data_IF_619765198044
#
_entry.id   IF_619765198044
#
_cell.length_a   1.000
_cell.length_b   1.000
_cell.length_c   1.000
_cell.angle_alpha   90.00
_cell.angle_beta   90.00
_cell.angle_gamma   90.00
#
_symmetry.space_group_name_H-M   'P 1'
#
loop_
_entity.id
_entity.type
_entity.pdbx_description
1 polymer ?
#
# COMPACT_ATOMS: atom_id res chain seq x y z
N UNK A 1 30.53 10.93 -0.45
CA UNK A 1 29.50 10.50 -1.46
C UNK A 1 28.16 11.20 -1.18
N UNK A 2 27.43 10.39 0.00
CA UNK A 2 25.87 10.73 0.30
C UNK A 2 25.86 12.05 0.49
N UNK A 3 26.64 12.94 0.60
CA UNK A 3 25.96 14.51 0.86
C UNK A 3 25.77 15.27 -0.31
N UNK A 4 26.02 14.85 -1.66
CA UNK A 4 26.57 15.42 -2.64
C UNK A 4 24.67 15.50 -3.21
N UNK A 5 24.39 14.29 -3.30
CA UNK A 5 22.76 14.16 -3.80
C UNK A 5 21.77 14.63 -2.97
N UNK A 6 21.81 15.00 -1.76
CA UNK A 6 20.99 15.70 -0.50
C UNK A 6 19.74 16.24 -1.18
N UNK A 7 20.15 17.33 -1.73
CA UNK A 7 18.82 18.01 -2.16
C UNK A 7 17.85 17.37 -3.17
N UNK A 8 18.50 16.60 -4.09
CA UNK A 8 18.01 15.61 -5.12
C UNK A 8 16.91 14.69 -4.30
N UNK A 9 17.31 14.10 -3.26
CA UNK A 9 16.65 13.01 -2.61
C UNK A 9 15.73 13.82 -1.74
N UNK A 10 15.73 14.94 -1.00
CA UNK A 10 15.12 16.09 -0.28
C UNK A 10 13.68 16.40 -1.42
N UNK A 11 13.72 16.43 -2.33
CA UNK A 11 13.34 16.97 -3.52
C UNK A 11 12.31 15.62 -4.13
N UNK A 12 12.91 14.87 -4.72
CA UNK A 12 12.42 12.86 -5.24
C UNK A 12 11.17 12.47 -3.62
N UNK A 13 11.58 13.06 -2.44
CA UNK A 13 10.88 12.86 -1.37
C UNK A 13 9.60 13.58 -1.45
N UNK A 14 9.43 14.77 -1.53
CA UNK A 14 8.28 15.88 -1.85
C UNK A 14 7.26 15.45 -3.40
N UNK A 15 8.32 15.23 -4.16
CA UNK A 15 7.50 14.79 -5.63
C UNK A 15 6.99 13.55 -5.30
N UNK A 16 7.97 12.59 -5.36
CA UNK A 16 6.76 11.12 -4.83
C UNK A 16 5.44 11.66 -3.87
N UNK A 17 5.18 12.35 -2.60
CA UNK A 17 4.30 12.32 -1.86
C UNK A 17 3.15 13.14 -2.63
N UNK A 18 3.24 14.45 -3.79
CA UNK A 18 2.48 14.57 -4.31
C UNK A 18 2.38 13.88 -5.61
N UNK A 19 3.16 12.76 -5.63
CA UNK A 19 2.75 11.89 -7.32
C UNK A 19 1.58 10.84 -6.52
N UNK A 20 1.75 10.23 -5.51
CA UNK A 20 0.33 9.34 -4.80
C UNK A 20 -0.76 10.28 -4.67
N UNK A 21 -1.11 10.92 -4.54
CA UNK A 21 -2.07 12.19 -4.97
C UNK A 21 -2.55 12.02 -6.50
N UNK A 22 -1.54 11.96 -7.16
CA UNK A 22 -2.36 12.40 -9.09
C UNK A 22 -2.46 10.64 -9.21
N UNK A 23 -1.59 9.95 -8.61
CA UNK A 23 -2.19 8.28 -9.19
C UNK A 23 -2.84 7.76 -8.15
N UNK A 24 -3.75 8.16 -6.74
CA UNK A 24 -4.77 7.61 -6.17
C UNK A 24 -6.04 8.35 -6.70
N UNK A 25 -7.01 7.25 -7.31
CA UNK A 25 -8.23 7.39 -7.44
C UNK A 25 -8.75 7.60 -6.20
N UNK A 26 -9.62 8.80 -6.17
CA UNK A 26 -10.10 9.76 -5.27
C UNK A 26 -11.43 9.54 -4.47
N UNK A 27 -12.12 8.19 -5.08
CA UNK A 27 -12.73 7.53 -4.19
C UNK A 27 -12.56 6.41 -3.28
N UNK A 28 -11.59 5.51 -4.57
CA UNK A 28 -11.83 3.80 -3.79
C UNK A 28 -10.11 4.08 -3.20
N UNK A 29 -8.95 4.92 -3.64
CA UNK A 29 -7.89 4.75 -2.74
C UNK A 29 -7.27 4.45 -3.90
N UNK A 30 -7.73 3.79 -4.39
CA UNK A 30 -6.98 2.58 -5.51
C UNK A 30 -6.01 3.31 -6.59
N UNK A 31 -4.64 2.69 -6.53
CA UNK A 31 -3.32 3.09 -7.04
C UNK A 31 -3.25 1.80 -9.00
N UNK A 32 -2.88 2.24 -10.20
CA UNK A 32 -2.44 1.63 -10.56
C UNK A 32 -1.45 1.01 -10.40
N UNK A 33 -1.00 -0.30 -11.45
CA UNK A 33 -0.07 -0.98 -11.38
C UNK A 33 1.44 0.28 -11.68
N UNK A 34 0.93 0.25 -13.26
CA UNK A 34 1.96 1.73 -13.74
C UNK A 34 0.78 2.82 -14.11
N UNK A 35 1.61 4.28 -13.80
CA UNK A 35 0.91 5.38 -14.12
C UNK A 35 2.38 6.46 -14.88
N UNK A 36 1.97 7.51 -15.71
CA UNK A 36 2.69 8.54 -16.20
C UNK A 36 3.39 9.62 -15.05
N UNK A 37 3.98 10.38 -15.41
CA UNK A 37 4.45 11.33 -14.51
C UNK A 37 3.39 12.46 -14.19
N UNK A 38 2.11 12.35 -14.78
CA UNK A 38 1.11 13.28 -14.11
C UNK A 38 0.06 12.39 -13.43
N UNK A 39 0.73 11.06 -13.03
CA UNK A 39 -0.68 10.38 -12.40
C UNK A 39 -1.42 9.48 -12.84
N UNK A 40 -1.65 9.70 -14.33
CA UNK A 40 -2.64 8.63 -15.01
C UNK A 40 -2.12 7.54 -15.45
N UNK A 41 -2.72 6.67 -15.11
CA UNK A 41 -2.45 5.13 -15.60
C UNK A 41 -1.82 5.14 -16.96
N UNK A 42 -1.09 3.65 -16.53
CA UNK A 42 0.22 3.76 -18.20
C UNK A 42 0.00 2.26 -18.33
N UNK A 43 0.25 1.73 -19.66
CA UNK A 43 0.49 0.34 -20.16
C UNK A 43 -1.11 -0.37 -20.88
N UNK A 44 -1.01 -1.64 -20.46
CA UNK A 44 -1.69 -2.81 -21.47
C UNK A 44 -2.95 -2.12 -19.66
N UNK A 45 -4.02 -3.25 -20.09
CA UNK A 45 -5.26 -3.41 -19.23
C UNK A 45 -4.56 -4.00 -18.25
N UNK A 46 -3.74 -5.09 -18.11
CA UNK A 46 -2.94 -5.54 -17.24
C UNK A 46 -2.16 -4.13 -15.97
N UNK A 47 -1.92 -3.51 -16.54
CA UNK A 47 -1.30 -2.39 -15.83
C UNK A 47 -1.50 -1.27 -15.78
N UNK A 48 -2.65 -0.67 -16.09
CA UNK A 48 -3.50 0.05 -15.64
C UNK A 48 -4.70 0.20 -14.63
N UNK A 49 -4.68 -0.80 -14.02
CA UNK A 49 -5.67 -0.95 -12.87
C UNK A 49 -5.10 -1.47 -11.50
N UNK A 50 -5.64 -1.78 -10.35
CA UNK A 50 -4.80 -2.38 -9.36
C UNK A 50 -4.60 -4.11 -9.28
N UNK A 51 -4.04 -4.29 -9.03
CA UNK A 51 -3.25 -5.46 -9.24
C UNK A 51 -1.86 -5.50 -8.47
N UNK A 52 -1.15 -6.51 -8.57
CA UNK A 52 -0.02 -7.08 -7.66
C UNK A 52 1.27 -5.79 -7.14
N UNK A 53 1.38 -5.09 -8.12
CA UNK A 53 2.51 -4.02 -7.79
C UNK A 53 1.59 -2.72 -7.12
N UNK A 54 0.55 -2.41 -7.31
CA UNK A 54 0.23 -1.45 -6.81
C UNK A 54 -0.38 -2.29 -5.33
N UNK A 55 -0.63 -3.13 -4.81
CA UNK A 55 -1.01 -3.87 -3.86
C UNK A 55 0.57 -2.93 -2.37
N UNK A 56 1.18 -2.56 -2.79
CA UNK A 56 2.57 -1.66 -2.25
C UNK A 56 2.94 -0.64 -1.52
N UNK A 57 1.82 -0.06 -2.62
CA UNK A 57 1.41 1.55 -2.71
C UNK A 57 0.64 1.59 -1.28
N UNK A 58 -0.48 1.08 -0.75
CA UNK A 58 -0.61 0.99 0.55
C UNK A 58 0.75 1.08 1.57
N UNK A 59 1.50 0.05 1.62
CA UNK A 59 2.61 0.20 2.49
C UNK A 59 3.09 1.35 2.39
N UNK A 60 3.75 1.66 0.42
CA UNK A 60 4.98 3.24 0.59
C UNK A 60 4.25 4.24 1.61
N UNK A 61 2.85 4.32 1.27
CA UNK A 61 2.25 5.61 2.10
C UNK A 61 2.25 5.26 3.26
N UNK A 62 1.92 4.46 3.69
CA UNK A 62 1.81 4.32 5.51
C UNK A 62 3.00 4.33 6.20
N UNK A 63 4.37 3.55 5.18
CA UNK A 63 5.52 3.60 6.31
C UNK A 63 6.03 5.19 6.31
N UNK A 64 6.04 5.80 5.35
CA UNK A 64 6.79 7.19 4.82
C UNK A 64 5.71 8.13 5.90
N UNK A 65 4.40 7.85 6.21
CA UNK A 65 3.71 8.59 6.89
C UNK A 65 4.43 8.24 8.44
N UNK A 66 4.40 6.83 9.37
CA UNK A 66 4.38 6.28 9.91
C UNK A 66 6.10 6.92 10.75
N UNK A 67 7.26 6.84 9.48
CA UNK A 67 8.51 6.84 10.05
C UNK A 67 8.71 8.69 10.01
N UNK A 68 8.41 9.89 9.09
CA UNK A 68 8.20 11.08 8.74
C UNK A 68 6.63 12.11 8.99
N UNK A 69 6.05 11.56 9.09
CA UNK A 69 4.80 12.26 9.66
C UNK A 69 4.19 13.45 8.67
N UNK A 70 5.01 13.58 7.57
CA UNK A 70 4.96 14.83 6.98
C UNK A 70 4.45 15.02 6.14
N UNK A 71 2.96 14.58 5.85
CA UNK A 71 2.35 14.71 4.89
C UNK A 71 0.68 14.08 5.66
N UNK A 72 -0.54 15.20 5.81
CA UNK A 72 -1.16 14.88 6.74
C UNK A 72 -2.66 14.08 5.09
N UNK A 73 -2.31 13.64 4.32
CA UNK A 73 -3.16 13.05 2.71
C UNK A 73 -2.64 11.66 3.02
N UNK A 74 -1.62 11.45 3.91
CA UNK A 74 -1.69 9.86 4.07
C UNK A 74 -2.35 8.89 5.40
N UNK A 75 -2.79 9.85 5.72
CA UNK A 75 -3.86 9.31 6.87
C UNK A 75 -5.10 9.08 5.80
N UNK A 76 -5.30 10.11 5.34
CA UNK A 76 -7.07 10.24 4.28
C UNK A 76 -6.60 9.45 3.51
N UNK A 77 -5.75 9.16 2.89
CA UNK A 77 -5.28 8.23 1.67
C UNK A 77 -5.57 6.52 2.15
N UNK A 78 -4.67 6.34 3.60
CA UNK A 78 -4.78 4.96 3.94
C UNK A 78 -6.79 4.95 4.30
N UNK A 79 -6.68 5.37 5.13
CA UNK A 79 -8.43 5.69 5.07
C UNK A 79 -9.36 5.71 4.56
N UNK A 80 -8.89 5.93 2.71
CA UNK A 80 -10.06 5.77 1.36
C UNK A 80 -9.77 4.58 1.51
N UNK A 81 -8.56 3.96 1.33
CA UNK A 81 -8.41 2.57 0.42
C UNK A 81 -8.79 1.25 1.72
N UNK A 82 -8.42 1.35 2.74
CA UNK A 82 -8.98 0.76 3.70
C UNK A 82 -10.70 0.55 3.86
N UNK A 83 -11.39 1.80 4.11
CA UNK A 83 -12.80 1.97 3.98
C UNK A 83 -13.64 0.93 2.82
N UNK A 84 -12.44 1.23 1.33
CA UNK A 84 -13.19 0.44 -0.12
C UNK A 84 -12.74 -0.67 0.29
N UNK A 85 -11.84 -1.64 0.58
CA UNK A 85 -11.34 -2.89 0.73
C UNK A 85 -12.27 -3.23 2.13
N UNK A 86 -13.07 -2.75 3.01
CA UNK A 86 -13.69 -2.77 4.05
C UNK A 86 -14.97 -3.14 3.25
N UNK A 87 -15.54 -2.44 2.43
CA UNK A 87 -16.64 -2.46 1.83
C UNK A 87 -17.13 -3.78 0.80
N UNK A 88 -15.67 -4.58 0.16
CA UNK A 88 -15.77 -5.68 -0.42
C UNK A 88 -15.15 -6.86 0.15
N UNK A 89 -15.79 -6.66 1.74
CA UNK A 89 -15.49 -7.57 2.44
C UNK A 89 -14.05 -8.08 2.71
N UNK A 90 -13.75 -7.97 4.29
CA UNK A 90 -12.81 -8.10 5.06
C UNK A 90 -11.83 -9.59 4.62
N UNK A 91 -12.47 -11.04 5.21
CA UNK A 91 -12.09 -12.03 4.37
C UNK A 91 -11.86 -12.74 3.16
N UNK A 92 -12.71 -11.49 2.18
CA UNK A 92 -12.76 -11.81 0.51
C UNK A 92 -12.75 -11.23 -0.25
N UNK A 93 -12.55 -9.95 0.28
CA UNK A 93 -12.10 -9.04 -0.92
C UNK A 93 -11.37 -9.68 -1.98
N UNK A 94 -11.40 -9.07 -3.22
CA UNK A 94 -11.03 -9.74 -4.43
C UNK A 94 -9.26 -8.79 -4.61
N UNK A 95 -8.46 -9.47 -5.11
CA UNK A 95 -6.75 -9.17 -4.80
C UNK A 95 -6.88 -8.19 -6.35
N UNK A 96 -8.11 -7.85 -7.09
CA UNK A 96 -7.41 -6.91 -8.11
C UNK A 96 -8.89 -6.20 -8.42
N UNK A 97 -8.55 -4.97 -9.10
CA UNK A 97 -9.80 -4.17 -9.09
C UNK A 97 -9.29 -3.27 -10.20
N UNK A 98 -10.36 -2.77 -11.29
CA UNK A 98 -10.36 -0.88 -12.09
C UNK A 98 -10.30 -0.30 -11.03
N UNK A 99 -9.83 1.03 -11.02
CA UNK A 99 -9.25 1.71 -10.28
C UNK A 99 -10.73 2.53 -9.64
N UNK A 100 -11.83 2.54 -10.50
CA UNK A 100 -13.38 2.96 -9.79
C UNK A 100 -13.66 1.96 -9.31
N UNK A 101 -13.03 0.89 -8.27
CA UNK A 101 -13.64 -0.12 -7.57
C UNK A 101 -14.23 -1.32 -8.35
N UNK A 102 -14.70 -1.72 -9.64
CA UNK A 102 -15.03 -2.81 -10.32
C UNK A 102 -13.38 -4.06 -10.21
N UNK A 103 -14.07 -4.69 -9.70
CA UNK A 103 -13.66 -6.13 -8.88
C UNK A 103 -13.43 -7.29 -10.79
N UNK A 104 -12.23 -7.25 -10.86
CA UNK A 104 -11.18 -8.00 -12.05
C UNK A 104 -10.84 -9.24 -11.81
N UNK A 105 -10.76 -9.85 -10.25
CA UNK A 105 -10.71 -11.26 -9.84
C UNK A 105 -11.43 -11.37 -8.29
N UNK A 106 -11.70 -13.07 -8.35
CA UNK A 106 -12.16 -13.39 -7.58
C UNK A 106 -11.47 -13.79 -6.32
N UNK A 107 -9.87 -13.82 -6.48
CA UNK A 107 -8.97 -14.22 -5.75
C UNK A 107 -8.75 -13.28 -4.15
N UNK A 108 -8.42 -14.12 -3.43
CA UNK A 108 -8.10 -12.74 -2.24
C UNK A 108 -6.57 -13.36 -2.01
N UNK A 109 -5.82 -12.15 -1.87
CA UNK A 109 -4.53 -12.90 -1.38
C UNK A 109 -4.02 -12.07 0.20
N UNK A 110 -2.89 -13.19 0.22
CA UNK A 110 -2.08 -13.30 1.71
C UNK A 110 -1.52 -11.78 1.50
N UNK A 111 -0.78 -11.54 0.48
CA UNK A 111 0.13 -10.46 0.05
C UNK A 111 -0.43 -8.84 -0.04
N UNK A 112 -2.10 -8.93 -0.04
CA UNK A 112 -2.62 -7.40 -0.09
C UNK A 112 -3.37 -7.36 0.89
N UNK A 113 -3.79 -8.97 2.08
CA UNK A 113 -4.08 -8.44 3.81
C UNK A 113 -2.78 -7.66 4.08
N UNK A 114 -1.86 -8.28 4.18
CA UNK A 114 -0.39 -7.62 4.33
C UNK A 114 -0.11 -5.94 4.47
N UNK A 115 -0.47 -5.99 2.97
CA UNK A 115 0.38 -4.31 2.60
C UNK A 115 -0.98 -3.46 3.26
N UNK A 116 -2.18 -4.16 3.45
CA UNK A 116 -3.42 -3.58 3.83
C UNK A 116 -3.09 -3.38 5.13
N UNK A 117 -2.42 -4.23 6.12
CA UNK A 117 -2.78 -4.02 7.60
C UNK A 117 -1.35 -3.31 7.70
N UNK A 118 -0.23 -2.87 6.23
CA UNK A 118 0.71 -1.66 7.27
C UNK A 118 -0.06 -0.53 6.63
N UNK A 119 -0.94 -0.29 5.91
CA UNK A 119 -1.72 0.88 5.66
C UNK A 119 -2.36 1.11 7.01
N UNK A 120 -2.67 0.84 7.76
CA UNK A 120 -2.98 0.41 9.65
C UNK A 120 -1.89 1.66 9.91
N UNK A 121 -0.87 1.90 9.57
CA UNK A 121 -0.05 2.04 10.60
C UNK A 121 0.17 4.33 10.19
N UNK A 122 -0.66 4.49 9.40
CA UNK A 122 -0.96 5.74 8.89
C UNK A 122 -2.77 6.03 9.41
N UNK A 123 -3.50 5.02 8.68
CA UNK A 123 -4.93 5.08 9.32
C UNK A 123 -5.56 5.17 10.53
N UNK A 124 -6.63 5.91 10.57
CA UNK A 124 -7.50 5.54 11.88
C UNK A 124 -7.56 4.47 12.62
N UNK A 125 -7.71 4.39 14.26
CA UNK A 125 -7.44 2.80 14.44
C UNK A 125 -8.84 2.14 14.49
N UNK A 126 -9.76 2.53 14.49
CA UNK A 126 -10.64 2.14 14.17
C UNK A 126 -11.15 1.51 12.26
N UNK A 127 -10.51 2.08 11.78
CA UNK A 127 -10.22 1.32 10.27
C UNK A 127 -9.19 0.77 10.41
N UNK A 128 -8.06 1.03 10.74
CA UNK A 128 -6.89 0.08 10.45
C UNK A 128 -7.06 -1.19 11.15
N UNK A 129 -7.24 -1.42 12.32
CA UNK A 129 -7.62 -2.78 13.12
C UNK A 129 -7.97 -4.25 12.66
N UNK A 130 -9.10 -4.01 12.14
CA UNK A 130 -9.96 -4.79 11.55
C UNK A 130 -8.57 -5.61 10.96
N UNK A 131 -7.96 -5.04 9.47
CA UNK A 131 -6.98 -5.18 8.63
C UNK A 131 -5.54 -5.71 8.94
N UNK A 132 -5.04 -5.20 10.41
CA UNK A 132 -3.79 -5.70 10.87
C UNK A 132 -4.71 -7.33 12.08
N UNK A 133 -5.62 -7.43 12.39
CA UNK A 133 -6.36 -8.44 13.12
C UNK A 133 -6.58 -9.62 11.76
N UNK A 134 -6.89 -8.83 10.17
CA UNK A 134 -6.70 -10.37 9.70
C UNK A 134 -5.47 -10.60 9.29
N UNK A 135 -4.20 -9.75 9.12
CA UNK A 135 -2.91 -10.20 9.04
C UNK A 135 -2.22 -10.99 9.70
N UNK A 136 -2.58 -11.00 11.18
CA UNK A 136 -3.08 -11.76 12.43
C UNK A 136 -2.79 -12.87 12.64
N UNK A 137 -4.34 -12.91 12.10
CA UNK A 137 -5.63 -14.35 11.70
C UNK A 137 -4.40 -15.20 10.50
N UNK A 138 -4.32 -14.84 9.77
CA UNK A 138 -3.71 -15.53 7.95
C UNK A 138 -2.54 -16.14 8.52
N UNK A 139 -2.78 -17.29 7.91
CA UNK A 139 -1.88 -18.71 7.42
C UNK A 139 -0.82 -18.00 6.66
N UNK A 140 0.71 -18.52 7.31
CA UNK A 140 1.77 -18.30 6.51
C UNK A 140 1.57 -18.60 5.01
N UNK A 141 1.95 -17.97 4.37
CA UNK A 141 1.57 -18.21 2.83
C UNK A 141 2.17 -19.94 1.89
N UNK A 142 1.77 -20.42 1.65
CA UNK A 142 2.71 -21.67 1.25
C UNK A 142 2.26 -22.05 -0.40
N UNK A 143 2.52 -24.03 -0.91
CA UNK A 143 2.31 -23.53 -2.25
C UNK A 143 2.83 -22.65 -3.53
N UNK A 144 2.37 -22.44 -4.56
CA UNK A 144 2.77 -21.81 -5.58
C UNK A 144 3.22 -20.63 -6.11
N UNK A 145 1.85 -20.21 -5.10
CA UNK A 145 2.35 -18.39 -5.21
C UNK A 145 2.72 -18.09 -4.13
N UNK A 146 3.42 -18.70 -2.82
CA UNK A 146 3.81 -17.77 -2.02
C UNK A 146 5.07 -17.04 -1.87
N UNK A 147 5.57 -16.80 -3.25
CA UNK A 147 6.55 -15.83 -2.66
C UNK A 147 6.61 -14.76 -2.58
N UNK A 148 5.80 -14.45 -3.66
CA UNK A 148 5.23 -12.78 -3.23
C UNK A 148 4.22 -12.38 -1.92
N UNK A 149 3.22 -13.10 -1.90
CA UNK A 149 2.78 -13.25 -0.91
C UNK A 149 3.40 -13.40 0.35
N UNK A 150 4.54 -14.28 0.57
CA UNK A 150 5.42 -14.37 1.72
C UNK A 150 6.27 -13.49 2.34
N UNK A 151 6.64 -12.54 1.02
CA UNK A 151 7.63 -11.39 0.89
C UNK A 151 6.96 -10.31 2.09
N UNK A 152 5.24 -10.04 1.08
CA UNK A 152 4.88 -9.15 1.35
C UNK A 152 4.21 -9.36 3.11
N UNK A 153 3.86 -11.04 3.49
CA UNK A 153 3.46 -11.18 4.56
C UNK A 153 4.68 -11.15 5.35
N UNK A 154 5.88 -11.08 5.65
CA UNK A 154 7.09 -10.71 6.32
C UNK A 154 7.35 -9.90 6.70
N UNK A 155 7.07 -8.99 5.35
CA UNK A 155 7.19 -7.57 5.48
C UNK A 155 6.33 -6.89 6.71
N UNK A 156 5.17 -6.80 6.27
CA UNK A 156 3.87 -6.43 6.88
C UNK A 156 3.56 -6.83 8.35
N UNK A 157 4.31 -7.86 8.67
CA UNK A 157 4.33 -8.26 10.34
C UNK A 157 5.48 -7.43 10.82
N UNK A 158 6.82 -7.06 10.21
CA UNK A 158 7.64 -6.59 10.66
C UNK A 158 7.05 -4.86 10.97
N UNK A 159 6.62 -4.40 9.98
CA UNK A 159 5.92 -3.34 9.78
C UNK A 159 5.13 -3.01 11.05
N UNK A 160 3.71 -3.58 11.01
CA UNK A 160 2.68 -3.52 12.30
C UNK A 160 3.33 -4.06 13.21
N UNK A 161 4.82 -4.63 13.97
CA UNK A 161 5.20 -5.11 15.00
C UNK A 161 5.92 -3.71 15.46
N UNK A 162 6.59 -2.92 14.70
CA UNK A 162 6.94 -2.04 15.17
C UNK A 162 8.36 -2.43 15.01
N UNK A 163 8.89 -3.46 14.32
CA UNK A 163 10.56 -3.80 14.10
C UNK A 163 11.10 -3.62 12.60
N UNK A 164 9.97 -3.36 11.85
CA UNK A 164 10.75 -2.53 10.61
C UNK A 164 11.18 -1.00 11.21
N UNK A 165 12.53 -0.72 10.64
CA UNK A 165 13.06 0.72 12.24
C UNK A 165 14.36 1.68 10.99
N UNK A 166 14.36 2.30 11.11
CA UNK A 166 15.30 3.63 10.02
C UNK A 166 16.58 2.69 11.25
N UNK A 167 17.81 2.46 10.42
CA UNK A 167 19.17 2.56 11.08
C UNK A 167 20.08 3.31 10.15
N UNK A 168 20.01 4.51 11.04
CA UNK A 168 21.17 5.58 10.69
C UNK A 168 22.32 5.26 11.24
N UNK A 169 23.67 5.40 10.48
CA UNK A 169 24.75 5.49 11.03
C UNK A 169 24.59 6.66 11.50
N UNK A 170 25.63 7.03 12.75
CA UNK A 170 25.85 8.08 13.79
C UNK A 170 27.39 8.54 13.64
#
# INVERSE_FOLDING_TARGET
EAAQDNEFWSEAAQVSREYFRKAAHPQTGLMPDYANFDGTPHGSDAHKDFRFDAWRTLSNVAVDYAWFAADPWQVEQSNRVLDFLFSQGIDSYPNQFALDGTPLSSDHSTGLVSTAAVAALAADPETGKPFVQALWDAQIPSGQWRYYDGMLYLLGLLHVSGNFKIYIQG
#
